data_IF_406496541259
#
_entry.id   IF_406496541259
#
_cell.length_a   1.000
_cell.length_b   1.000
_cell.length_c   1.000
_cell.angle_alpha   90.00
_cell.angle_beta   90.00
_cell.angle_gamma   90.00
#
_symmetry.space_group_name_H-M   'P 1'
#
loop_
_entity.id
_entity.type
_entity.pdbx_description
1 polymer ?
#
# COMPACT_ATOMS: atom_id res chain seq x y z
N UNK A 1 -2.30 22.32 21.69
CA UNK A 1 -2.51 21.89 20.42
C UNK A 1 -2.73 22.80 19.80
N UNK A 2 -2.46 23.10 18.05
CA UNK A 2 -2.78 23.76 17.12
C UNK A 2 -3.96 22.99 16.71
N UNK A 3 -4.61 23.35 15.74
CA UNK A 3 -5.60 22.86 14.67
C UNK A 3 -5.28 21.90 14.40
N UNK A 4 -3.81 21.83 13.53
CA UNK A 4 -3.77 20.47 12.88
C UNK A 4 -3.05 19.53 13.66
N UNK A 5 -2.57 19.78 15.09
CA UNK A 5 -2.44 18.71 16.20
C UNK A 5 -3.35 17.81 16.44
N UNK A 6 -4.50 18.31 16.29
CA UNK A 6 -6.02 17.96 16.68
C UNK A 6 -6.28 16.88 15.69
N UNK A 7 -6.63 17.79 14.33
CA UNK A 7 -6.95 17.01 13.14
C UNK A 7 -5.71 15.87 13.19
N UNK A 8 -4.24 16.04 13.34
CA UNK A 8 -3.60 14.52 13.20
C UNK A 8 -4.12 13.82 14.23
N UNK A 9 -4.00 14.20 15.53
CA UNK A 9 -4.24 13.24 16.66
C UNK A 9 -5.85 12.52 16.55
N UNK A 10 -6.86 13.01 16.16
CA UNK A 10 -8.06 12.67 15.92
C UNK A 10 -8.35 11.51 14.32
N UNK A 11 -6.89 11.93 13.27
CA UNK A 11 -7.33 11.30 12.03
C UNK A 11 -6.45 9.91 12.37
N UNK A 12 -5.26 9.83 13.69
CA UNK A 12 -4.78 9.11 14.07
C UNK A 12 -5.48 7.68 14.76
N UNK A 13 -6.08 8.30 15.86
CA UNK A 13 -7.04 7.43 16.36
C UNK A 13 -8.29 7.15 15.32
N UNK A 14 -8.41 7.72 14.47
CA UNK A 14 -9.76 6.93 13.46
C UNK A 14 -8.94 5.70 12.94
N UNK A 15 -7.80 6.23 12.48
CA UNK A 15 -7.21 5.00 11.45
C UNK A 15 -6.62 3.76 12.48
N UNK A 16 -6.27 3.91 13.38
CA UNK A 16 -6.81 3.02 14.28
C UNK A 16 -7.34 1.88 14.62
N UNK A 17 -8.42 2.65 15.14
CA UNK A 17 -9.62 2.18 15.16
C UNK A 17 -10.31 1.48 13.79
N UNK A 18 -10.43 2.20 12.59
CA UNK A 18 -10.58 1.60 11.51
C UNK A 18 -9.81 0.50 10.97
N UNK A 19 -8.57 0.07 11.35
CA UNK A 19 -7.75 -1.21 11.01
C UNK A 19 -7.67 -2.46 11.82
N UNK A 20 -8.51 -1.63 13.31
CA UNK A 20 -8.77 -2.79 14.31
C UNK A 20 -9.69 -3.65 13.85
N UNK A 21 -10.89 -2.49 13.28
CA UNK A 21 -12.28 -3.40 13.12
C UNK A 21 -11.79 -4.00 11.56
N UNK A 22 -11.44 -3.51 10.39
CA UNK A 22 -11.23 -4.20 9.28
C UNK A 22 -10.36 -5.40 9.66
N UNK A 23 -9.31 -5.38 10.54
CA UNK A 23 -8.39 -6.96 10.92
C UNK A 23 -9.86 -7.84 11.29
N UNK A 24 -10.59 -7.48 12.39
CA UNK A 24 -11.37 -8.20 12.98
C UNK A 24 -12.43 -9.07 12.12
N UNK A 25 -12.85 -8.13 10.96
CA UNK A 25 -13.52 -8.36 10.06
C UNK A 25 -12.68 -9.44 9.18
N UNK A 26 -11.53 -9.49 9.02
CA UNK A 26 -11.21 -10.75 8.13
C UNK A 26 -10.65 -11.99 9.46
N UNK A 27 -11.04 -12.13 10.27
CA UNK A 27 -11.24 -13.19 11.06
C UNK A 27 -11.86 -13.83 11.27
N UNK A 28 -13.23 -13.17 11.38
CA UNK A 28 -14.64 -13.45 11.23
C UNK A 28 -15.23 -13.69 9.84
N UNK A 29 -16.34 -14.95 9.55
CA UNK A 29 -16.95 -15.04 8.50
C UNK A 29 -18.42 -14.64 8.43
N UNK A 30 -18.96 -14.44 9.22
CA UNK A 30 -20.24 -13.60 9.44
C UNK A 30 -21.02 -12.72 8.35
N UNK A 31 -22.13 -12.16 8.33
CA UNK A 31 -22.39 -11.20 7.27
C UNK A 31 -22.25 -10.17 7.88
N UNK A 32 -22.10 -9.97 9.20
CA UNK A 32 -21.76 -8.44 9.82
C UNK A 32 -20.41 -8.40 9.68
N UNK A 33 -19.08 -9.17 9.61
CA UNK A 33 -17.69 -8.94 8.74
C UNK A 33 -17.66 -8.24 7.77
N UNK A 34 -18.74 -8.79 6.53
CA UNK A 34 -18.47 -8.18 5.28
C UNK A 34 -19.33 -6.27 5.62
N UNK A 35 -20.15 -5.89 6.44
CA UNK A 35 -20.50 -4.28 6.17
C UNK A 35 -19.23 -4.01 7.33
N UNK A 36 -18.52 -4.60 7.79
CA UNK A 36 -17.38 -3.90 8.75
C UNK A 36 -16.48 -3.68 7.69
N UNK A 37 -15.88 -4.78 6.78
CA UNK A 37 -15.23 -4.28 5.75
C UNK A 37 -14.73 -3.55 4.73
N UNK A 38 -16.55 -3.23 5.05
CA UNK A 38 -17.16 -2.20 3.50
C UNK A 38 -16.87 -0.73 4.00
N UNK A 39 -16.67 -0.28 5.42
CA UNK A 39 -16.81 0.44 5.98
C UNK A 39 -15.34 0.90 6.40
N UNK A 40 -14.96 0.02 7.44
CA UNK A 40 -14.14 0.49 7.91
C UNK A 40 -12.18 -0.10 6.81
N UNK A 41 -12.43 -0.46 5.79
CA UNK A 41 -11.35 -0.51 4.73
C UNK A 41 -11.13 0.82 4.05
N UNK A 42 -11.59 1.55 3.55
CA UNK A 42 -12.19 2.63 2.88
C UNK A 42 -11.33 4.21 3.88
N UNK A 43 -12.27 3.78 5.13
CA UNK A 43 -11.97 4.74 6.71
C UNK A 43 -10.34 5.06 6.87
N UNK A 44 -9.98 3.09 6.97
CA UNK A 44 -8.63 3.38 7.12
C UNK A 44 -7.57 4.09 6.12
N UNK A 45 -7.64 4.02 5.01
CA UNK A 45 -7.29 4.65 4.28
C UNK A 45 -7.07 6.40 3.90
N UNK A 46 -8.34 6.83 4.13
CA UNK A 46 -9.28 7.85 4.46
C UNK A 46 -8.39 8.43 5.78
N UNK A 47 -8.25 7.99 6.79
CA UNK A 47 -7.77 8.33 8.21
C UNK A 47 -6.18 8.35 7.55
N UNK A 48 -6.00 7.25 7.58
CA UNK A 48 -4.19 7.19 7.65
C UNK A 48 -3.60 8.62 6.78
N UNK A 49 -4.36 8.30 5.15
CA UNK A 49 -3.64 9.62 4.61
C UNK A 49 -4.04 11.42 4.91
N UNK A 50 -5.15 11.60 5.74
CA UNK A 50 -5.52 12.47 6.39
C UNK A 50 -4.59 12.67 7.42
N UNK A 51 -4.07 11.82 8.38
CA UNK A 51 -3.09 12.12 9.42
C UNK A 51 -1.84 12.25 8.67
N UNK A 52 -1.20 11.82 7.40
CA UNK A 52 0.26 11.84 6.56
C UNK A 52 -0.21 13.74 6.53
N UNK A 53 -1.18 13.93 5.52
CA UNK A 53 -1.55 15.91 5.75
C UNK A 53 -1.23 16.73 6.64
N UNK A 54 -1.79 15.89 7.98
CA UNK A 54 -2.15 17.18 9.02
C UNK A 54 -0.89 17.11 9.85
N UNK A 55 0.08 15.96 9.80
CA UNK A 55 1.42 15.67 10.68
C UNK A 55 2.47 16.03 9.72
N UNK A 56 1.98 16.39 8.48
CA UNK A 56 3.36 16.63 7.85
C UNK A 56 4.04 17.60 7.80
N UNK A 57 5.40 17.58 8.01
CA UNK A 57 6.45 18.63 8.82
C UNK A 57 6.78 19.66 7.50
N UNK A 58 6.44 20.84 7.92
CA UNK A 58 6.89 22.40 7.13
C UNK A 58 7.90 22.26 5.97
N UNK A 59 8.42 22.04 5.86
CA UNK A 59 10.21 21.72 5.26
C UNK A 59 9.54 20.70 4.20
N UNK A 60 8.38 19.88 3.98
CA UNK A 60 8.19 18.69 3.26
C UNK A 60 7.53 19.47 1.57
N UNK A 61 8.53 19.05 0.76
CA UNK A 61 8.42 19.75 -0.64
C UNK A 61 6.65 19.62 -1.14
N UNK A 62 6.39 20.80 -1.45
CA UNK A 62 4.92 20.44 -2.09
C UNK A 62 4.61 19.57 -3.08
N UNK A 63 5.60 19.45 -4.10
CA UNK A 63 5.61 18.01 -5.00
C UNK A 63 5.45 16.68 -4.17
N UNK A 64 6.31 16.75 -3.54
CA UNK A 64 6.36 15.15 -2.62
C UNK A 64 4.23 15.48 -1.53
N UNK A 65 4.38 16.29 -0.91
CA UNK A 65 2.95 16.16 0.05
C UNK A 65 1.72 16.12 -1.36
N UNK A 66 1.62 16.80 -2.64
CA UNK A 66 0.59 16.61 -3.95
C UNK A 66 1.03 14.83 -4.32
N UNK A 67 1.65 14.66 -4.91
CA UNK A 67 1.90 13.44 -5.24
C UNK A 67 1.44 12.02 -3.93
N UNK A 68 1.68 12.63 -2.59
CA UNK A 68 1.06 11.46 -1.88
C UNK A 68 -0.27 11.39 -1.45
N UNK A 69 -0.68 12.88 -1.69
CA UNK A 69 -2.15 12.68 -1.62
C UNK A 69 -2.90 11.97 -2.91
N UNK A 70 -2.18 12.05 -3.58
CA UNK A 70 -2.28 11.44 -5.26
C UNK A 70 -2.26 9.77 -4.80
N UNK A 71 -1.26 9.62 -4.27
CA UNK A 71 -1.29 7.76 -4.00
C UNK A 71 -1.92 7.27 -2.99
N UNK A 72 -2.27 8.27 -1.87
CA UNK A 72 -3.40 7.71 -0.92
C UNK A 72 -4.91 7.98 -1.61
N UNK A 73 -5.26 8.68 -2.48
CA UNK A 73 -6.48 8.73 -3.23
C UNK A 73 -6.88 7.74 -4.37
N UNK A 74 -5.53 6.94 -4.85
CA UNK A 74 -5.77 6.04 -5.89
C UNK A 74 -5.39 4.67 -5.04
N UNK A 75 -5.17 4.69 -3.55
CA UNK A 75 -4.72 3.82 -2.78
C UNK A 75 -6.49 3.75 -2.31
N UNK A 76 -7.13 4.57 -2.25
CA UNK A 76 -8.28 4.48 -1.63
C UNK A 76 -9.36 3.80 -2.73
N UNK A 77 -9.41 4.67 -3.88
CA UNK A 77 -10.00 4.25 -5.41
C UNK A 77 -9.93 2.52 -5.50
N UNK A 78 -8.56 2.08 -5.19
CA UNK A 78 -8.46 0.66 -5.69
C UNK A 78 -9.02 -0.13 -4.07
N UNK A 79 -8.95 0.35 -3.22
CA UNK A 79 -9.53 -0.05 -2.02
C UNK A 79 -11.04 -0.76 -2.29
N UNK A 80 -11.58 0.11 -2.92
CA UNK A 80 -13.03 0.40 -3.23
C UNK A 80 -13.32 -0.60 -4.35
N UNK A 81 -12.59 -0.48 -5.46
CA UNK A 81 -12.41 -1.57 -6.58
C UNK A 81 -12.74 -2.81 -6.27
N UNK A 82 -11.46 -3.22 -4.99
CA UNK A 82 -11.28 -4.44 -5.10
C UNK A 82 -12.35 -5.05 -3.66
N UNK A 83 -13.68 -4.04 -3.33
CA UNK A 83 -14.43 -4.82 -2.80
C UNK A 83 -14.78 -5.95 -3.30
N UNK A 84 -15.52 -6.84 -2.56
CA UNK A 84 -16.75 -8.00 -2.88
C UNK A 84 -17.93 -7.04 -3.94
N UNK A 85 -18.26 -6.20 -2.61
CA UNK A 85 -19.51 -5.51 -3.96
C UNK A 85 -19.28 -4.69 -5.02
N UNK A 86 -18.16 -4.53 -5.80
CA UNK A 86 -17.55 -4.18 -6.86
C UNK A 86 -16.75 -4.85 -7.20
N UNK A 87 -15.99 -5.84 -6.85
CA UNK A 87 -15.26 -6.59 -8.19
C UNK A 87 -14.63 -6.55 -8.92
N UNK A 88 -14.34 -5.46 -8.75
CA UNK A 88 -13.16 -5.03 -10.44
C UNK A 88 -12.01 -4.76 -10.24
N UNK A 89 -11.35 -6.23 -10.34
CA UNK A 89 -9.65 -6.65 -10.30
C UNK A 89 -8.63 -5.80 -11.25
N UNK A 90 -9.05 -5.63 -12.77
CA UNK A 90 -8.13 -4.82 -13.36
C UNK A 90 -8.30 -3.66 -12.68
N UNK A 91 -8.95 -2.74 -12.69
CA UNK A 91 -9.67 -1.62 -12.46
C UNK A 91 -8.60 -0.85 -10.89
N UNK A 92 -8.69 -1.80 -10.05
CA UNK A 92 -8.32 -1.83 -8.82
C UNK A 92 -6.80 -1.90 -8.87
N UNK A 93 -6.39 -2.87 -9.53
CA UNK A 93 -4.90 -2.83 -10.05
C UNK A 93 -4.10 -2.10 -10.29
N UNK A 94 -5.30 -1.09 -11.44
CA UNK A 94 -4.39 -0.41 -12.26
C UNK A 94 -4.36 0.96 -11.36
N UNK A 95 -5.71 1.05 -10.12
CA UNK A 95 -5.44 2.34 -9.56
C UNK A 95 -4.29 2.24 -8.89
N UNK A 96 -3.86 0.67 -7.58
CA UNK A 96 -2.86 0.87 -6.87
C UNK A 96 -1.49 1.00 -7.89
N UNK A 97 -1.31 0.22 -9.14
CA UNK A 97 -0.36 0.93 -9.69
C UNK A 97 -0.05 2.81 -9.88
N UNK A 98 -1.06 3.27 -10.32
CA UNK A 98 -0.41 4.83 -10.32
C UNK A 98 -0.20 5.26 -9.16
N UNK A 99 -1.24 4.53 -8.31
CA UNK A 99 -0.43 5.05 -6.53
C UNK A 99 0.87 4.77 -6.54
N UNK A 100 1.26 3.77 -6.77
CA UNK A 100 2.76 3.73 -6.58
C UNK A 100 3.31 4.38 -7.24
N UNK A 101 3.03 4.66 -8.45
CA UNK A 101 3.59 5.89 -9.26
C UNK A 101 4.25 7.55 -8.52
N UNK A 102 3.04 7.49 -8.36
CA UNK A 102 2.75 8.64 -7.12
C UNK A 102 3.05 8.57 -6.13
N UNK A 103 3.76 7.95 -5.48
CA UNK A 103 4.58 7.20 -4.22
C UNK A 103 6.05 7.16 -4.78
N UNK A 104 6.33 6.80 -5.99
CA UNK A 104 7.89 7.11 -6.51
C UNK A 104 8.02 8.54 -6.44
N UNK A 105 6.86 9.47 -7.34
CA UNK A 105 7.22 10.96 -7.35
C UNK A 105 7.41 11.59 -5.64
N UNK A 106 6.73 11.24 -5.05
CA UNK A 106 6.50 11.58 -3.63
C UNK A 106 8.39 11.44 -3.02
N UNK A 107 9.13 10.22 -3.22
CA UNK A 107 9.98 9.87 -2.60
C UNK A 107 11.79 10.85 -3.50
N UNK A 108 11.29 10.76 -4.69
CA UNK A 108 12.30 11.74 -5.99
C UNK A 108 11.72 12.70 -4.88
N UNK A 109 10.72 13.58 -5.21
CA UNK A 109 10.87 14.99 -4.56
C UNK A 109 11.26 14.92 -3.23
N UNK A 110 11.16 14.12 -2.26
CA UNK A 110 11.68 14.29 -0.83
C UNK A 110 13.69 14.21 -1.07
N UNK A 111 14.09 13.52 -2.15
CA UNK A 111 15.23 13.03 -2.68
C UNK A 111 16.10 11.83 -1.59
N UNK A 112 16.78 11.26 -2.36
CA UNK A 112 17.77 9.99 -3.67
C UNK A 112 19.26 9.92 -2.61
N UNK A 113 19.13 10.31 -1.20
CA UNK A 113 20.75 10.34 -0.58
C UNK A 113 21.11 9.21 -0.38
N UNK A 114 20.31 8.33 -0.33
CA UNK A 114 21.07 6.75 0.18
C UNK A 114 20.55 5.68 -0.93
N UNK A 115 21.36 6.10 -2.20
CA UNK A 115 21.07 5.48 -3.51
C UNK A 115 21.82 3.87 -3.28
N UNK A 116 22.61 3.57 -2.29
CA UNK A 116 23.36 2.24 -1.78
C UNK A 116 21.97 1.33 -1.20
N UNK A 117 20.91 2.15 -0.49
CA UNK A 117 19.77 1.49 0.37
C UNK A 117 19.18 0.71 -0.61
N UNK A 118 18.73 1.68 -2.01
CA UNK A 118 18.16 1.21 -3.03
C UNK A 118 18.71 0.43 -3.88
N UNK A 119 20.03 0.45 -4.11
CA UNK A 119 20.66 -1.13 -4.67
C UNK A 119 20.71 -2.12 -3.98
N UNK A 120 20.78 -2.31 -2.63
CA UNK A 120 19.97 -3.51 -1.65
C UNK A 120 18.76 -3.68 -1.91
N UNK A 121 17.82 -3.35 -1.96
CA UNK A 121 16.53 -2.89 -2.35
C UNK A 121 16.46 -3.43 -3.48
N UNK A 122 17.14 -3.28 -4.88
CA UNK A 122 17.29 -4.11 -6.00
C UNK A 122 17.07 -5.40 -5.98
N UNK A 123 18.29 -5.72 -5.26
CA UNK A 123 19.18 -7.44 -4.92
C UNK A 123 17.68 -8.05 -4.46
N UNK A 124 17.13 -7.20 -2.99
CA UNK A 124 15.46 -7.88 -2.34
C UNK A 124 14.85 -8.09 -3.35
N UNK A 125 14.23 -6.95 -3.89
CA UNK A 125 13.23 -7.15 -4.31
C UNK A 125 13.52 -8.17 -5.60
N UNK A 126 14.17 -8.14 -6.47
CA UNK A 126 14.83 -9.48 -7.84
C UNK A 126 14.87 -10.85 -6.93
N UNK A 127 15.26 -11.06 -5.65
CA UNK A 127 14.78 -12.04 -4.81
C UNK A 127 13.80 -12.27 -4.69
N UNK A 128 12.77 -11.61 -4.17
CA UNK A 128 11.01 -11.62 -4.21
C UNK A 128 10.46 -12.22 -5.23
N UNK A 129 10.82 -11.49 -6.70
CA UNK A 129 10.06 -11.43 -7.66
C UNK A 129 10.55 -13.13 -7.92
N UNK A 130 11.90 -13.74 -8.17
CA UNK A 130 12.64 -14.90 -7.78
C UNK A 130 11.80 -16.10 -7.75
N UNK A 131 11.54 -16.08 -6.47
CA UNK A 131 10.72 -17.07 -5.05
C UNK A 131 8.94 -16.65 -5.47
N UNK A 132 8.57 -15.94 -5.57
CA UNK A 132 7.64 -15.03 -5.58
C UNK A 132 6.85 -14.76 -6.73
N UNK A 133 7.48 -13.71 -7.33
CA UNK A 133 6.59 -13.38 -8.45
C UNK A 133 6.64 -13.96 -9.19
N UNK A 134 7.28 -14.49 -10.02
CA UNK A 134 7.51 -15.57 -11.11
C UNK A 134 5.72 -16.33 -10.99
N UNK A 135 5.70 -17.07 -9.85
CA UNK A 135 5.22 -18.19 -9.28
C UNK A 135 3.49 -17.35 -9.44
N UNK A 136 3.12 -16.12 -8.96
CA UNK A 136 2.68 -15.72 -9.10
C UNK A 136 2.37 -15.38 -10.23
N UNK A 137 2.89 -14.50 -11.39
CA UNK A 137 2.49 -14.36 -12.85
C UNK A 137 2.15 -15.47 -13.57
N UNK A 138 2.99 -16.50 -13.47
CA UNK A 138 2.61 -18.04 -14.08
C UNK A 138 1.11 -18.49 -13.94
N UNK A 139 0.73 -18.48 -12.51
CA UNK A 139 -0.76 -18.53 -11.93
C UNK A 139 -1.52 -17.53 -12.66
N UNK A 140 -1.49 -16.08 -12.50
CA UNK A 140 -2.13 -15.28 -13.11
C UNK A 140 -2.42 -15.55 -14.96
N UNK A 141 -1.04 -15.77 -15.75
CA UNK A 141 -1.15 -16.67 -17.09
C UNK A 141 -1.89 -17.68 -16.87
N UNK A 142 -1.62 -18.89 -16.23
CA UNK A 142 -2.56 -19.93 -16.76
C UNK A 142 -3.94 -19.64 -15.63
N UNK A 143 -4.97 -18.70 -15.62
CA UNK A 143 -6.22 -18.40 -14.73
C UNK A 143 -6.68 -17.81 -16.07
N UNK A 144 -5.84 -16.47 -16.24
CA UNK A 144 -6.36 -15.95 -17.54
C UNK A 144 -5.43 -15.51 -18.26
N UNK A 145 -4.90 -15.49 -19.68
CA UNK A 145 -3.39 -14.87 -20.16
C UNK A 145 -3.62 -13.55 -20.21
N UNK A 146 -4.99 -12.80 -20.47
CA UNK A 146 -5.05 -11.37 -20.50
C UNK A 146 -4.49 -10.66 -19.29
N UNK A 147 -4.13 -11.48 -18.11
CA UNK A 147 -4.05 -10.87 -16.67
C UNK A 147 -2.07 -10.77 -16.42
N UNK A 148 -1.12 -11.73 -17.26
CA UNK A 148 -0.04 -11.77 -17.42
C UNK A 148 0.71 -10.65 -17.34
N UNK A 149 0.12 -9.36 -18.40
CA UNK A 149 1.00 -7.95 -18.89
C UNK A 149 0.44 -7.29 -18.04
N UNK A 150 -0.64 -6.92 -17.22
CA UNK A 150 -1.42 -6.13 -15.91
C UNK A 150 -0.31 -6.79 -14.89
N UNK A 151 -0.22 -7.75 -14.70
CA UNK A 151 0.53 -8.30 -13.23
C UNK A 151 1.60 -7.98 -13.14
N UNK A 152 2.42 -8.47 -14.49
CA UNK A 152 3.99 -8.03 -14.71
C UNK A 152 4.47 -6.66 -14.41
N UNK A 153 3.29 -5.78 -15.28
CA UNK A 153 3.49 -4.41 -15.04
C UNK A 153 3.48 -3.68 -13.67
N UNK A 154 2.44 -4.24 -12.78
CA UNK A 154 2.63 -4.32 -11.48
C UNK A 154 3.49 -4.45 -10.44
N UNK A 155 4.03 -5.90 -10.89
CA UNK A 155 5.05 -6.31 -9.92
C UNK A 155 7.01 -5.37 -9.85
N UNK A 156 6.42 -5.22 -11.71
CA UNK A 156 7.84 -3.65 -11.83
C UNK A 156 7.95 -2.41 -11.11
N UNK A 157 6.27 -2.20 -11.17
CA UNK A 157 6.34 -0.73 -10.48
C UNK A 157 6.63 -0.81 -8.96
N UNK A 158 5.77 -1.71 -8.27
CA UNK A 158 5.47 -2.03 -6.74
C UNK A 158 7.23 -2.03 -6.26
N UNK A 159 7.68 -3.09 -7.31
CA UNK A 159 9.15 -3.00 -6.84
C UNK A 159 10.48 -1.71 -7.20
N UNK A 160 9.71 -1.08 -8.46
CA UNK A 160 11.07 0.14 -8.50
C UNK A 160 10.68 1.04 -7.39
N UNK A 161 9.20 0.82 -6.79
CA UNK A 161 8.87 2.29 -5.77
C UNK A 161 9.43 1.71 -4.75
N UNK A 162 9.51 0.69 -4.14
CA UNK A 162 10.64 -0.17 -2.94
C UNK A 162 11.49 0.33 -3.10
N UNK A 163 12.38 0.13 -4.09
CA UNK A 163 13.79 0.98 -4.44
C UNK A 163 13.99 2.18 -4.43
N UNK A 164 13.12 3.06 -5.22
CA UNK A 164 13.22 5.03 -4.64
C UNK A 164 12.71 4.50 -3.09
N UNK A 165 11.92 3.82 -2.65
CA UNK A 165 11.87 4.18 -1.32
C UNK A 165 12.50 4.18 -0.42
N UNK A 166 13.67 3.01 -0.78
CA UNK A 166 15.12 2.70 0.13
C UNK A 166 16.03 3.74 0.00
N UNK A 167 16.03 4.06 -1.37
CA UNK A 167 17.06 5.31 -1.71
C UNK A 167 17.20 6.48 -1.15
N UNK A 168 15.71 6.77 -0.67
CA UNK A 168 15.25 8.03 0.12
C UNK A 168 16.21 8.25 1.68
N UNK A 169 16.37 6.51 2.15
CA UNK A 169 16.99 6.51 3.45
C UNK A 169 15.91 7.01 4.78
N UNK A 170 15.11 7.04 4.53
CA UNK A 170 14.12 7.32 5.71
C UNK A 170 13.51 6.26 5.90
N UNK A 171 13.54 5.53 7.08
CA UNK A 171 12.90 4.61 7.56
C UNK A 171 12.19 4.23 7.46
N UNK A 172 10.85 5.60 7.92
CA UNK A 172 9.60 4.95 7.31
C UNK A 172 9.46 4.65 6.07
N UNK A 173 10.16 5.29 5.16
CA UNK A 173 9.63 5.44 3.72
C UNK A 173 10.25 3.65 3.72
N UNK A 174 11.00 3.15 4.12
CA UNK A 174 11.95 1.90 4.45
C UNK A 174 10.89 0.80 4.22
N UNK A 175 10.35 0.99 5.52
CA UNK A 175 9.39 0.50 6.35
C UNK A 175 7.95 0.44 5.36
N UNK A 176 7.41 1.30 4.97
CA UNK A 176 5.99 1.34 4.46
C UNK A 176 6.24 0.92 3.10
N UNK A 177 7.46 1.16 1.67
CA UNK A 177 7.46 0.59 0.49
C UNK A 177 7.42 -1.17 0.58
N UNK A 178 8.60 -1.59 1.62
CA UNK A 178 8.33 -3.02 1.94
C UNK A 178 7.40 -3.86 2.52
N UNK A 179 6.79 -2.98 3.04
CA UNK A 179 5.50 -3.48 3.40
C UNK A 179 4.40 -3.67 2.21
N UNK A 180 4.61 -2.78 1.88
CA UNK A 180 3.58 -2.54 0.47
C UNK A 180 3.91 -3.94 -0.42
N UNK A 181 5.46 -3.96 -0.85
CA UNK A 181 5.92 -5.26 -1.61
C UNK A 181 5.40 -6.98 -0.75
N UNK A 182 5.66 -6.37 0.40
CA UNK A 182 4.79 -7.57 1.29
C UNK A 182 3.60 -7.93 1.22
N UNK A 183 3.26 -7.23 1.54
CA UNK A 183 1.17 -6.65 1.04
C UNK A 183 1.10 -7.89 0.08
N UNK A 184 1.05 -7.16 -1.30
CA UNK A 184 1.23 -7.20 -2.63
C UNK A 184 1.42 -8.97 -2.84
N UNK A 185 2.80 -9.36 -2.52
CA UNK A 185 3.45 -10.83 -2.42
C UNK A 185 2.07 -11.29 -2.15
N UNK A 186 1.63 -10.96 -0.69
CA UNK A 186 0.88 -12.19 -0.05
C UNK A 186 -0.87 -12.14 -1.11
N UNK A 187 -0.88 -11.01 -1.32
CA UNK A 187 -2.47 -10.93 -2.35
C UNK A 187 -2.44 -11.94 -3.42
N UNK A 188 -1.50 -11.23 -4.18
CA UNK A 188 -0.90 -11.78 -5.52
C UNK A 188 -0.89 -13.58 -5.31
N UNK A 189 -0.08 -14.20 -4.63
CA UNK A 189 -0.04 -15.35 -3.89
C UNK A 189 -1.56 -15.83 -3.35
N UNK A 190 -2.29 -15.12 -3.09
CA UNK A 190 -3.47 -15.95 -2.50
C UNK A 190 -4.92 -15.85 -4.15
N UNK A 191 -4.24 -15.06 -4.48
CA UNK A 191 -5.41 -14.70 -6.30
C UNK A 191 -4.71 -15.55 -6.83
N UNK A 192 -3.44 -15.84 -6.83
CA UNK A 192 -3.34 -16.68 -7.95
C UNK A 192 -2.58 -18.08 -7.68
N UNK A 193 -2.06 -18.16 -6.51
CA UNK A 193 -1.37 -19.60 -6.31
C UNK A 193 -2.36 -20.21 -5.59
N UNK A 194 -2.61 -19.93 -4.07
CA UNK A 194 -3.33 -20.77 -3.22
C UNK A 194 -3.85 -19.81 -2.30
N UNK A 195 -5.23 -19.84 -1.88
CA UNK A 195 -5.88 -19.15 -0.24
C UNK A 195 -5.34 -19.91 0.29
N UNK A 196 -5.09 -18.88 1.56
CA UNK A 196 -4.44 -19.32 2.37
C UNK A 196 -5.59 -18.73 3.87
N UNK A 197 -5.90 -19.78 4.93
CA UNK A 197 -6.92 -19.34 5.81
C UNK A 197 -6.62 -17.63 6.46
N UNK A 198 -5.26 -17.11 6.78
CA UNK A 198 -4.74 -15.84 7.83
C UNK A 198 -4.54 -15.12 6.49
N UNK A 199 -4.54 -15.32 4.90
CA UNK A 199 -3.47 -14.54 4.15
C UNK A 199 -4.34 -12.93 3.35
N UNK A 200 -6.29 -13.27 3.90
CA UNK A 200 -6.82 -11.71 3.90
C UNK A 200 -6.20 -10.71 5.05
N UNK A 201 -6.41 -11.55 6.26
CA UNK A 201 -5.91 -11.10 7.23
C UNK A 201 -4.27 -10.03 7.39
N UNK A 202 -3.45 -11.02 7.01
CA UNK A 202 -1.84 -10.60 6.38
C UNK A 202 -1.83 -9.56 5.63
N UNK A 203 -2.49 -9.81 4.39
CA UNK A 203 -2.81 -8.60 3.71
C UNK A 203 -3.21 -7.09 4.36
N UNK A 204 -4.02 -7.17 4.94
CA UNK A 204 -4.57 -5.90 5.92
C UNK A 204 -4.07 -5.07 6.50
N UNK A 205 -2.97 -6.20 7.52
CA UNK A 205 -2.19 -5.94 8.81
C UNK A 205 -1.06 -5.35 7.82
N UNK A 206 -0.20 -5.58 7.16
CA UNK A 206 1.08 -5.08 6.07
C UNK A 206 0.34 -4.06 5.28
N UNK A 207 -0.54 -4.24 4.23
CA UNK A 207 -1.00 -2.75 3.90
C UNK A 207 -1.19 -1.83 4.81
N UNK A 208 -2.40 -2.10 6.04
CA UNK A 208 -2.53 -0.55 6.75
C UNK A 208 -1.13 -0.01 7.38
N UNK A 209 -0.12 -0.89 7.60
CA UNK A 209 1.37 -0.21 8.09
C UNK A 209 2.35 0.19 7.04
N UNK A 210 2.06 -0.16 5.84
CA UNK A 210 2.37 0.13 4.33
C UNK A 210 1.93 1.44 4.36
N UNK A 211 0.72 1.54 4.42
CA UNK A 211 0.03 3.07 4.12
C UNK A 211 0.53 4.05 5.66
N UNK A 212 0.85 3.65 6.63
CA UNK A 212 1.39 4.11 7.46
C UNK A 212 2.90 4.64 7.86
N UNK A 213 3.37 3.49 7.00
CA UNK A 213 4.92 3.93 6.82
C UNK A 213 4.80 5.01 5.34
N UNK A 214 4.35 5.03 4.69
CA UNK A 214 4.45 6.26 4.02
C UNK A 214 3.58 7.29 4.18
N UNK A 215 2.89 7.25 5.33
CA UNK A 215 2.49 8.69 6.04
C UNK A 215 3.53 9.27 6.95
N UNK A 216 3.97 8.37 7.86
CA UNK A 216 5.02 8.82 8.42
C UNK A 216 6.31 9.15 7.59
N UNK A 217 6.63 8.71 6.59
CA UNK A 217 7.89 9.27 5.74
C UNK A 217 7.39 11.26 5.72
N UNK A 218 6.25 11.95 5.66
CA UNK A 218 6.17 13.26 5.80
C UNK A 218 6.53 13.91 6.76
N UNK A 219 6.47 13.12 7.97
CA UNK A 219 6.11 13.73 9.10
C UNK A 219 7.46 14.44 10.01
N UNK A 220 8.42 14.11 9.55
CA UNK A 220 9.81 14.74 9.85
C UNK A 220 10.77 13.38 10.78
#
# INVERSE_FOLDING_TARGET
MSAADTVALGAGIAAAAAALANWWSRLDRARAAGRVELVSKPLATIAIGTFAVASAADDVPTAALVAAVIGFVLCLVGDVALLPAVDRFIPGLASFLAGHLAFVVMFVALGLDRWWLGAIALVGVAVVVRLVGRTVLRGARERDPALAAPVAAYLAVISSMAVVGWATGNPAAIIGSSLFVLSDSILGWRLFVRAGRFAALAVMVTYHGALLGLALTLVG
#
